data_IF_668055004433
#
_entry.id   IF_668055004433
#
_cell.length_a   1.000
_cell.length_b   1.000
_cell.length_c   1.000
_cell.angle_alpha   90.00
_cell.angle_beta   90.00
_cell.angle_gamma   90.00
#
_symmetry.space_group_name_H-M   'P 1'
#
loop_
_entity.id
_entity.type
_entity.pdbx_description
1 polymer ?
#
# COMPACT_ATOMS: atom_id res chain seq x y z
N UNK A 1 -4.10 7.43 4.59
CA UNK A 1 -3.80 6.83 3.71
C UNK A 1 -4.45 5.99 3.63
N UNK A 2 -4.30 4.51 4.67
CA UNK A 2 -5.38 3.41 4.60
C UNK A 2 -6.75 4.01 4.33
N UNK A 3 -7.19 4.72 5.33
CA UNK A 3 -8.69 4.97 5.27
C UNK A 3 -9.34 5.87 4.25
N UNK A 4 -7.96 6.15 3.80
CA UNK A 4 -9.06 6.76 2.44
C UNK A 4 -8.52 5.78 1.48
N UNK A 5 -7.58 5.10 1.62
CA UNK A 5 -8.21 3.68 0.37
C UNK A 5 -8.86 2.37 0.80
N UNK A 6 -9.40 2.41 1.83
CA UNK A 6 -10.71 1.60 2.40
C UNK A 6 -12.11 2.20 1.53
N UNK A 7 -12.47 3.70 1.74
CA UNK A 7 -13.06 4.13 1.16
C UNK A 7 -13.23 3.98 -0.63
N UNK A 8 -12.16 3.72 -0.82
CA UNK A 8 -11.91 3.61 -2.65
C UNK A 8 -11.62 2.24 -2.99
N UNK A 9 -11.45 1.48 -2.45
CA UNK A 9 -11.03 0.14 -2.59
C UNK A 9 -12.66 -0.77 -2.91
N UNK A 10 -11.91 -1.94 -3.56
CA UNK A 10 -13.30 -2.39 -4.04
C UNK A 10 -13.76 -3.46 -2.76
N UNK A 11 -15.08 -3.88 -2.70
CA UNK A 11 -15.45 -4.86 -1.32
C UNK A 11 -14.20 -6.39 -1.17
N UNK A 12 -13.90 -6.46 -0.50
CA UNK A 12 -13.04 -7.44 -0.46
C UNK A 12 -11.54 -7.32 -0.55
N UNK A 13 -11.04 -6.31 -0.93
CA UNK A 13 -9.85 -6.18 -1.18
C UNK A 13 -9.37 -5.38 -0.19
N UNK A 14 -8.49 -5.80 0.52
CA UNK A 14 -7.74 -5.17 1.76
C UNK A 14 -6.53 -4.78 1.49
N UNK A 15 -5.95 -3.51 1.82
CA UNK A 15 -4.93 -2.84 1.92
C UNK A 15 -4.14 -2.51 2.77
N UNK A 16 -2.50 -2.25 2.60
CA UNK A 16 -1.54 -1.87 3.97
C UNK A 16 -0.41 -1.15 3.66
N UNK A 17 -0.64 -0.01 3.89
CA UNK A 17 0.52 1.43 3.39
C UNK A 17 1.88 1.09 4.12
N UNK A 18 3.34 1.32 3.62
CA UNK A 18 4.17 0.89 3.75
C UNK A 18 5.08 1.59 3.62
N UNK A 19 6.11 1.70 4.56
CA UNK A 19 7.68 2.38 4.10
C UNK A 19 8.54 1.87 3.77
N UNK A 20 8.50 2.08 2.38
CA UNK A 20 9.87 2.15 1.84
C UNK A 20 11.04 2.81 1.66
N UNK A 21 12.76 2.17 1.83
CA UNK A 21 13.69 2.73 1.49
C UNK A 21 13.98 3.75 0.14
N UNK A 22 14.49 4.85 -0.11
CA UNK A 22 14.21 5.41 -1.53
C UNK A 22 15.49 6.04 -1.34
N UNK A 23 16.76 5.58 -2.00
CA UNK A 23 18.22 6.49 -2.12
C UNK A 23 18.11 7.57 -2.89
N UNK A 24 17.12 8.42 -3.26
CA UNK A 24 16.96 9.89 -3.36
C UNK A 24 15.98 10.23 -2.40
N UNK A 25 15.30 10.00 -2.32
CA UNK A 25 13.73 11.05 -1.39
C UNK A 25 14.16 10.26 0.30
N UNK A 26 15.08 9.32 0.48
CA UNK A 26 15.06 8.59 1.81
C UNK A 26 14.17 7.50 2.14
N UNK A 27 13.01 7.87 1.81
CA UNK A 27 11.58 6.89 1.66
C UNK A 27 10.92 7.43 0.71
N UNK A 28 9.62 6.26 0.70
CA UNK A 28 8.82 6.49 -0.42
C UNK A 28 7.58 5.55 0.56
N UNK A 29 6.41 6.15 0.21
CA UNK A 29 4.96 5.56 0.77
C UNK A 29 5.21 4.56 -0.47
N UNK A 30 4.84 3.20 -0.06
CA UNK A 30 4.31 2.07 -1.14
C UNK A 30 2.86 1.53 -0.53
N UNK A 31 1.73 1.00 -1.28
CA UNK A 31 0.93 0.71 -0.77
C UNK A 31 0.36 -1.30 -1.28
N UNK A 32 0.40 -2.38 -0.73
CA UNK A 32 0.28 -3.56 -0.69
C UNK A 32 -1.33 -3.97 -1.08
N UNK A 33 -1.51 -4.51 -1.37
CA UNK A 33 -3.34 -4.67 -2.28
C UNK A 33 -3.35 -5.92 -2.42
N UNK A 34 -4.46 -6.61 -1.37
CA UNK A 34 -4.55 -8.35 -1.52
C UNK A 34 -4.87 -8.51 -3.24
N UNK A 35 -5.18 -7.77 -3.88
CA UNK A 35 -5.69 -7.69 -5.28
C UNK A 35 -5.43 -6.60 -6.33
N UNK A 36 -5.55 -7.09 -7.91
CA UNK A 36 -5.27 -5.85 -8.43
C UNK A 36 -6.43 -5.51 -8.67
N UNK A 37 -5.84 -3.66 -8.34
CA UNK A 37 -6.44 -2.64 -8.65
C UNK A 37 -6.07 -1.55 -9.54
N UNK A 38 -7.15 -0.56 -9.88
CA UNK A 38 -6.71 0.91 -10.99
C UNK A 38 -6.36 1.60 -10.32
N UNK A 39 -4.98 1.37 -9.68
CA UNK A 39 -3.63 2.70 -9.18
C UNK A 39 -4.00 3.95 -9.68
N UNK A 40 -4.38 4.11 -11.26
CA UNK A 40 -4.36 5.52 -12.07
C UNK A 40 -5.89 6.40 -10.67
N UNK A 41 -6.87 5.48 -10.90
CA UNK A 41 -8.23 6.11 -10.68
C UNK A 41 -8.13 6.12 -9.10
N UNK A 42 -7.27 5.53 -8.23
CA UNK A 42 -6.90 5.57 -7.03
C UNK A 42 -5.99 6.81 -6.77
N UNK A 43 -4.82 6.48 -7.20
CA UNK A 43 -3.87 8.00 -7.46
C UNK A 43 -4.59 9.31 -7.62
N UNK A 44 -5.81 8.89 -8.36
CA UNK A 44 -6.38 10.64 -9.10
C UNK A 44 -7.54 10.59 -7.71
N UNK A 45 -8.10 9.76 -6.96
CA UNK A 45 -8.96 9.98 -6.20
C UNK A 45 -8.29 10.53 -4.64
N UNK A 46 -7.25 9.57 -4.26
CA UNK A 46 -6.31 9.84 -3.23
C UNK A 46 -5.80 11.72 -2.73
N UNK A 47 -5.21 11.86 -4.16
CA UNK A 47 -5.05 13.09 -4.92
C UNK A 47 -6.14 14.46 -4.18
N UNK A 48 -6.91 13.95 -4.58
CA UNK A 48 -8.40 14.99 -3.81
C UNK A 48 -8.43 14.89 -2.23
N UNK A 49 -7.81 14.31 -1.26
CA UNK A 49 -7.97 13.91 -0.16
C UNK A 49 -6.85 13.77 0.68
N UNK A 50 -5.54 13.46 -0.17
CA UNK A 50 -4.32 13.48 0.94
C UNK A 50 -3.58 14.29 0.37
N UNK A 51 -2.55 15.25 0.67
CA UNK A 51 -1.35 15.62 0.53
C UNK A 51 -0.63 15.35 -0.11
N UNK A 52 0.22 16.10 -1.23
CA UNK A 52 1.40 15.56 -2.38
C UNK A 52 2.48 14.39 -1.48
N UNK A 53 2.69 14.88 0.20
CA UNK A 53 4.05 13.66 0.78
C UNK A 53 3.31 12.86 1.09
N UNK A 54 1.67 13.04 1.49
CA UNK A 54 0.66 11.41 2.17
C UNK A 54 0.59 10.80 0.98
N UNK A 55 1.04 10.91 -0.09
CA UNK A 55 0.80 10.30 -1.64
C UNK A 55 1.32 9.30 -2.01
N UNK A 56 1.24 7.62 -2.29
CA UNK A 56 1.68 6.57 -2.12
C UNK A 56 2.18 6.54 -4.06
N UNK A 57 3.49 5.98 -3.99
CA UNK A 57 4.37 6.27 -5.47
C UNK A 57 4.17 4.87 -5.80
N UNK A 58 3.87 3.59 -5.37
CA UNK A 58 3.58 3.04 -5.89
C UNK A 58 2.76 1.45 -4.64
N UNK A 59 2.31 0.65 -6.22
CA UNK A 59 1.51 -0.10 -5.03
C UNK A 59 2.01 -1.00 -6.02
N UNK A 60 1.60 -2.49 -4.75
CA UNK A 60 2.10 -3.93 -4.73
C UNK A 60 1.07 -5.12 -4.73
N UNK A 61 0.48 -5.51 -5.89
CA UNK A 61 0.08 -6.45 -5.19
C UNK A 61 0.43 -7.91 -4.42
N UNK A 62 0.13 -8.25 -3.57
CA UNK A 62 0.26 -9.23 -3.10
C UNK A 62 -0.61 -10.36 -2.47
N UNK A 63 -0.81 -11.59 -2.94
CA UNK A 63 -1.76 -12.86 -3.12
C UNK A 63 -2.05 -12.82 -1.43
N UNK A 64 -1.92 -12.53 -0.59
CA UNK A 64 -2.29 -12.71 0.89
C UNK A 64 -1.65 -11.39 1.37
N UNK A 65 -2.50 -10.67 2.06
CA UNK A 65 -1.26 -9.86 3.42
C UNK A 65 -1.71 -10.72 4.62
N UNK A 66 -0.35 -10.58 5.13
CA UNK A 66 0.06 -11.38 5.92
C UNK A 66 -0.56 -10.52 7.25
N UNK A 67 -0.93 -11.65 8.41
CA UNK A 67 -1.78 -11.46 9.34
C UNK A 67 -1.16 -11.71 10.86
N UNK A 68 -1.39 -11.10 11.84
CA UNK A 68 -0.47 -11.84 13.17
C UNK A 68 -1.72 -12.38 13.84
N UNK A 69 -1.60 -13.26 14.76
CA UNK A 69 -2.56 -14.28 15.10
C UNK A 69 -4.06 -13.50 15.96
N UNK A 70 -3.75 -12.19 15.97
CA UNK A 70 -4.92 -11.16 16.56
C UNK A 70 -6.06 -11.28 14.94
N UNK A 71 -5.95 -11.68 13.61
CA UNK A 71 -6.46 -11.07 12.37
C UNK A 71 -6.23 -9.84 12.02
N UNK A 72 -5.12 -9.27 12.38
CA UNK A 72 -4.90 -7.46 12.09
C UNK A 72 -3.71 -7.77 10.85
N UNK A 73 -3.20 -7.00 10.02
CA UNK A 73 -2.20 -7.15 9.22
C UNK A 73 -1.25 -6.91 9.66
N UNK A 74 -0.17 -7.83 9.75
CA UNK A 74 1.27 -8.15 9.61
C UNK A 74 1.71 -6.98 8.93
N UNK A 75 2.20 -5.43 9.80
CA UNK A 75 2.89 -4.37 8.67
C UNK A 75 4.44 -4.97 8.93
N UNK A 76 5.00 -5.62 9.63
CA UNK A 76 6.40 -6.00 9.51
C UNK A 76 6.65 -7.02 8.62
N UNK A 77 5.90 -7.76 8.53
CA UNK A 77 6.27 -9.26 7.12
C UNK A 77 5.39 -8.44 6.05
N UNK A 78 4.86 -7.90 5.98
CA UNK A 78 3.64 -6.96 4.58
C UNK A 78 4.96 -5.89 4.04
N UNK A 79 6.00 -5.09 4.89
CA UNK A 79 6.89 -4.22 4.43
C UNK A 79 7.92 -5.30 3.84
N UNK A 80 8.60 -6.30 4.79
CA UNK A 80 9.53 -7.25 3.84
C UNK A 80 8.97 -7.66 2.60
N UNK A 81 7.69 -8.21 2.76
CA UNK A 81 7.17 -8.80 1.00
C UNK A 81 7.54 -7.90 0.20
N UNK A 82 6.86 -6.43 0.46
CA UNK A 82 6.90 -5.53 -0.57
C UNK A 82 8.39 -4.76 -0.85
N UNK A 83 9.34 -4.83 0.11
CA UNK A 83 10.79 -4.62 -0.30
C UNK A 83 11.25 -6.06 -1.64
N UNK A 84 10.98 -7.28 -1.32
CA UNK A 84 11.19 -8.21 -2.09
C UNK A 84 10.80 -8.26 -3.13
N UNK A 85 9.57 -7.81 -3.46
CA UNK A 85 8.75 -7.83 -4.95
C UNK A 85 9.33 -6.63 -5.77
N UNK A 86 9.81 -5.53 -5.07
CA UNK A 86 10.40 -4.33 -5.70
C UNK A 86 11.87 -4.33 -5.88
N UNK A 87 12.21 -5.30 -5.54
CA UNK A 87 13.61 -5.74 -5.80
C UNK A 87 13.91 -6.56 -7.00
N UNK A 88 12.98 -7.15 -7.15
CA UNK A 88 13.00 -8.59 -8.44
C UNK A 88 12.20 -7.71 -9.80
#
# INVERSE_FOLDING_TARGET
VEMELEDLLPEGVECCAVELPDARKGAVLAVAVSEAVDEKSLLKALAKRLPPIAMPKKFVVLDELPKMGSGKVDFRTTTTLVQERLKT
#
